data_IF_275991053685
#
_entry.id   IF_275991053685
#
_cell.length_a   1.000
_cell.length_b   1.000
_cell.length_c   1.000
_cell.angle_alpha   90.00
_cell.angle_beta   90.00
_cell.angle_gamma   90.00
#
_symmetry.space_group_name_H-M   'P 1'
#
loop_
_entity.id
_entity.type
_entity.pdbx_description
1 polymer ?
#
# COMPACT_ATOMS: atom_id res chain seq x y z
N UNK A 1 -29.02 44.69 28.33
CA UNK A 1 -30.01 44.57 27.24
C UNK A 1 -29.04 44.40 25.94
N UNK A 2 -28.43 42.98 25.84
CA UNK A 2 -27.75 42.23 24.89
C UNK A 2 -28.79 42.18 23.51
N UNK A 3 -27.65 42.86 22.21
CA UNK A 3 -28.23 42.05 20.92
C UNK A 3 -27.11 41.26 20.65
N UNK A 4 -27.27 40.08 20.17
CA UNK A 4 -26.80 38.88 19.31
C UNK A 4 -26.83 39.87 17.95
N UNK A 5 -26.21 39.79 17.20
CA UNK A 5 -25.99 40.01 15.76
C UNK A 5 -25.38 38.56 15.38
N UNK A 6 -27.00 38.21 14.88
CA UNK A 6 -26.65 36.85 13.60
C UNK A 6 -26.11 37.27 12.69
N UNK A 7 -25.03 36.78 12.16
CA UNK A 7 -24.32 37.01 10.72
C UNK A 7 -25.03 35.49 10.00
N UNK A 8 -25.83 35.96 8.94
CA UNK A 8 -26.18 34.56 8.40
C UNK A 8 -25.35 34.53 6.95
N UNK A 9 -24.53 33.40 7.42
CA UNK A 9 -23.89 32.76 6.21
C UNK A 9 -24.01 32.19 5.54
N UNK A 10 -24.26 32.21 3.98
CA UNK A 10 -24.99 31.64 3.36
C UNK A 10 -24.35 30.36 2.87
N UNK A 11 -25.08 29.16 2.90
CA UNK A 11 -24.85 27.89 2.48
C UNK A 11 -24.90 27.43 1.17
N UNK A 12 -24.10 28.37 0.15
CA UNK A 12 -24.44 28.42 -1.65
C UNK A 12 -23.27 27.62 -2.27
N UNK A 13 -22.20 27.67 -1.57
CA UNK A 13 -20.67 27.02 -2.23
C UNK A 13 -20.83 25.45 -1.62
N UNK A 14 -22.18 24.74 -1.48
CA UNK A 14 -21.70 23.01 -1.47
C UNK A 14 -22.39 22.64 -2.67
N UNK A 15 -22.30 22.14 -3.57
CA UNK A 15 -22.43 21.63 -4.71
C UNK A 15 -21.56 21.81 -5.69
N UNK A 16 -20.65 20.95 -5.72
CA UNK A 16 -19.83 20.27 -6.82
C UNK A 16 -19.31 18.96 -6.80
N UNK A 17 -20.59 17.96 -6.41
CA UNK A 17 -20.21 16.13 -6.95
C UNK A 17 -19.69 16.49 -8.42
N UNK A 18 -18.79 16.39 -8.91
CA UNK A 18 -18.54 16.13 -10.20
C UNK A 18 -17.92 14.58 -9.84
N UNK A 19 -18.78 13.81 -10.17
CA UNK A 19 -18.31 12.30 -10.04
C UNK A 19 -17.79 12.58 -11.49
N UNK A 20 -16.86 12.68 -11.88
CA UNK A 20 -16.24 11.78 -13.04
C UNK A 20 -16.14 10.49 -13.21
N UNK A 21 -17.01 9.85 -13.58
CA UNK A 21 -17.13 8.19 -13.89
C UNK A 21 -15.62 8.47 -15.20
N UNK A 22 -14.39 8.18 -14.82
CA UNK A 22 -13.89 7.94 -16.06
C UNK A 22 -13.81 6.04 -16.09
N UNK A 23 -14.85 6.22 -17.02
CA UNK A 23 -15.02 4.38 -17.60
C UNK A 23 -13.35 4.29 -18.26
N UNK A 24 -13.25 3.43 -18.02
CA UNK A 24 -12.71 1.79 -19.14
C UNK A 24 -11.73 2.39 -19.83
N UNK A 25 -10.56 1.69 -18.98
CA UNK A 25 -9.19 1.79 -19.81
C UNK A 25 -9.27 0.41 -19.05
N UNK A 26 -9.71 -0.19 -20.57
CA UNK A 26 -9.08 -1.63 -20.76
C UNK A 26 -7.67 -1.94 -20.60
N UNK A 27 -7.38 -2.57 -19.31
CA UNK A 27 -6.51 -3.38 -18.87
C UNK A 27 -6.74 -4.84 -19.21
N UNK A 28 -6.42 -4.94 -20.68
CA UNK A 28 -6.32 -6.54 -20.84
C UNK A 28 -5.57 -7.43 -19.78
N UNK A 29 -6.46 -8.08 -19.03
CA UNK A 29 -5.62 -8.87 -18.33
C UNK A 29 -5.36 -10.19 -19.33
N UNK A 30 -4.13 -10.34 -19.56
CA UNK A 30 -4.20 -11.77 -19.96
C UNK A 30 -3.74 -12.34 -18.74
N UNK A 31 -5.18 -12.92 -18.56
CA UNK A 31 -4.76 -13.90 -17.71
C UNK A 31 -4.76 -15.43 -18.39
N UNK A 32 -2.87 -15.68 -18.66
CA UNK A 32 -2.70 -17.08 -18.86
C UNK A 32 -3.86 -17.53 -18.71
N UNK A 33 -4.45 -18.85 -19.15
CA UNK A 33 -5.11 -20.03 -18.81
C UNK A 33 -4.51 -20.56 -17.54
N UNK A 34 -4.24 -20.19 -16.62
CA UNK A 34 -3.81 -21.60 -15.50
C UNK A 34 -4.68 -22.43 -15.92
N UNK A 35 -3.85 -23.22 -17.27
CA UNK A 35 -4.27 -24.64 -17.71
C UNK A 35 -4.30 -25.82 -16.07
N UNK A 36 -5.09 -25.94 -15.72
CA UNK A 36 -5.66 -26.04 -14.05
C UNK A 36 -5.50 -27.86 -14.94
N UNK A 37 -4.56 -29.07 -15.12
CA UNK A 37 -4.29 -29.73 -15.83
C UNK A 37 -4.48 -30.99 -14.41
N UNK A 38 -5.07 -30.53 -13.58
CA UNK A 38 -5.45 -31.68 -12.47
C UNK A 38 -7.06 -32.05 -12.84
N UNK A 39 -7.66 -31.18 -14.04
CA UNK A 39 -9.28 -31.34 -14.17
C UNK A 39 -9.25 -32.36 -15.14
N UNK A 40 -8.20 -32.69 -15.73
CA UNK A 40 -8.09 -33.66 -16.99
C UNK A 40 -8.48 -35.20 -16.73
N UNK A 41 -8.19 -35.01 -15.18
CA UNK A 41 -8.53 -36.93 -15.06
C UNK A 41 -7.58 -37.61 -16.11
N UNK A 42 -6.41 -37.48 -16.68
CA UNK A 42 -5.58 -38.45 -17.44
C UNK A 42 -4.23 -38.68 -16.29
N UNK A 43 -4.36 -39.42 -15.13
CA UNK A 43 -3.47 -40.48 -15.42
C UNK A 43 -3.06 -41.31 -16.42
N UNK A 44 -2.28 -40.45 -17.06
CA UNK A 44 -1.31 -41.18 -18.10
C UNK A 44 0.07 -41.90 -17.24
N UNK A 45 -0.58 -43.15 -16.24
CA UNK A 45 0.39 -43.63 -16.17
C UNK A 45 0.99 -44.88 -17.24
N UNK A 46 0.97 -44.26 -18.49
CA UNK A 46 2.03 -45.17 -19.78
C UNK A 46 3.75 -45.01 -19.65
N UNK A 47 3.43 -45.45 -18.36
CA UNK A 47 4.97 -46.62 -18.73
C UNK A 47 5.61 -47.13 -20.21
N UNK A 48 5.58 -46.22 -20.54
CA UNK A 48 6.57 -46.24 -21.84
C UNK A 48 8.15 -46.49 -21.47
N UNK A 49 8.19 -47.92 -21.60
CA UNK A 49 9.94 -48.30 -21.37
C UNK A 49 11.10 -47.68 -22.69
N UNK A 50 11.25 -46.87 -21.74
CA UNK A 50 12.28 -45.59 -22.77
C UNK A 50 13.71 -46.72 -22.57
N UNK A 51 14.29 -46.86 -24.08
CA UNK A 51 15.24 -47.50 -24.17
C UNK A 51 16.46 -46.76 -23.09
N UNK A 52 16.24 -45.64 -22.99
CA UNK A 52 17.51 -45.21 -22.48
C UNK A 52 16.74 -45.14 -20.35
N UNK A 53 18.52 -45.29 -20.24
CA UNK A 53 18.27 -45.51 -18.16
C UNK A 53 17.76 -44.31 -18.26
N UNK A 54 16.77 -44.39 -16.78
CA UNK A 54 16.25 -43.40 -16.31
C UNK A 54 17.58 -42.21 -16.07
N UNK A 55 17.16 -41.12 -16.43
CA UNK A 55 18.16 -39.56 -16.03
C UNK A 55 18.81 -39.63 -14.60
N UNK A 56 20.43 -39.15 -14.12
CA UNK A 56 20.96 -39.64 -12.57
C UNK A 56 19.64 -38.62 -12.44
N UNK A 57 19.21 -38.81 -11.01
CA UNK A 57 18.58 -37.93 -10.26
C UNK A 57 19.78 -37.37 -9.11
N UNK A 58 21.14 -37.53 -9.72
CA UNK A 58 21.88 -36.99 -8.71
C UNK A 58 22.27 -34.96 -9.14
N UNK A 59 21.44 -34.66 -8.32
CA UNK A 59 21.65 -33.38 -8.18
C UNK A 59 23.32 -32.75 -7.02
N UNK A 60 24.65 -32.76 -7.58
CA UNK A 60 25.18 -32.56 -6.35
C UNK A 60 25.44 -31.00 -6.18
N UNK A 61 25.38 -30.79 -4.70
CA UNK A 61 25.42 -29.68 -3.83
C UNK A 61 26.32 -29.06 -4.14
N UNK A 62 25.91 -27.90 -6.12
CA UNK A 62 26.57 -26.92 -6.31
C UNK A 62 26.76 -25.55 -5.15
N UNK A 63 27.90 -25.36 -4.42
CA UNK A 63 28.56 -24.08 -3.54
C UNK A 63 28.59 -23.13 -4.75
N UNK A 64 28.24 -21.80 -5.08
CA UNK A 64 28.07 -20.98 -5.40
C UNK A 64 28.91 -19.82 -4.84
N UNK A 65 29.91 -19.53 -4.73
CA UNK A 65 30.36 -18.46 -4.14
C UNK A 65 30.29 -17.09 -4.88
N UNK A 66 29.81 -17.21 -5.87
CA UNK A 66 29.21 -15.93 -6.75
C UNK A 66 27.75 -15.71 -5.89
N UNK A 67 27.15 -16.86 -5.55
CA UNK A 67 25.50 -16.41 -4.51
C UNK A 67 25.69 -16.26 -3.35
N UNK A 68 27.04 -16.42 -2.69
CA UNK A 68 27.14 -16.29 -1.20
C UNK A 68 27.26 -14.83 -1.46
N UNK A 69 28.63 -13.85 -2.46
CA UNK A 69 28.46 -13.14 -2.50
C UNK A 69 27.45 -11.73 -2.93
N UNK A 70 26.69 -12.57 -3.89
CA UNK A 70 25.52 -11.36 -3.71
C UNK A 70 24.90 -11.24 -2.70
N UNK A 71 24.28 -12.47 -2.08
CA UNK A 71 23.69 -12.75 -0.85
C UNK A 71 23.75 -11.10 0.16
N UNK A 72 25.62 -11.32 0.44
CA UNK A 72 26.03 -10.42 1.53
C UNK A 72 25.72 -9.30 0.68
N UNK A 73 25.95 -8.75 -0.25
CA UNK A 73 26.09 -7.43 -1.06
C UNK A 73 24.26 -7.01 -0.89
N UNK A 74 23.44 -7.86 -1.18
CA UNK A 74 22.02 -7.56 -1.19
C UNK A 74 21.44 -6.99 0.19
N UNK A 75 22.13 -8.41 1.50
CA UNK A 75 22.04 -7.98 2.75
C UNK A 75 22.32 -6.82 3.24
N UNK A 76 23.66 -6.27 2.47
CA UNK A 76 24.69 -5.04 2.89
C UNK A 76 23.33 -3.65 2.50
N UNK A 77 23.18 -3.69 1.09
CA UNK A 77 22.45 -2.43 0.49
C UNK A 77 21.03 -2.53 1.73
N UNK A 78 20.16 -3.72 1.93
CA UNK A 78 19.25 -3.40 2.51
C UNK A 78 19.21 -3.03 3.73
N UNK A 79 20.83 -3.15 4.53
CA UNK A 79 21.12 -2.78 5.79
C UNK A 79 21.12 -0.78 5.99
N UNK A 80 21.68 -0.70 4.55
CA UNK A 80 21.65 1.21 4.43
C UNK A 80 20.55 1.48 4.17
N UNK A 81 19.64 0.98 3.32
CA UNK A 81 18.43 1.82 3.07
C UNK A 81 17.80 1.54 4.38
N UNK A 82 17.35 0.83 5.49
CA UNK A 82 16.71 0.36 6.71
C UNK A 82 17.35 1.74 7.67
N UNK A 83 18.52 1.83 7.40
CA UNK A 83 19.50 2.50 8.39
C UNK A 83 19.19 4.21 7.97
N UNK A 84 18.98 4.51 6.53
CA UNK A 84 18.91 5.84 6.33
C UNK A 84 17.49 6.34 6.14
N UNK A 85 16.07 5.27 6.46
CA UNK A 85 14.95 5.22 6.56
C UNK A 85 14.77 5.78 7.67
N UNK A 86 15.31 4.96 8.93
CA UNK A 86 15.31 5.83 10.19
C UNK A 86 15.92 6.96 10.63
N UNK A 87 17.15 7.22 9.65
CA UNK A 87 17.46 8.65 10.53
C UNK A 87 17.08 9.87 9.21
N UNK A 88 16.40 9.44 8.08
CA UNK A 88 16.11 10.56 7.43
C UNK A 88 14.46 10.47 7.73
N UNK A 89 13.46 11.30 8.42
CA UNK A 89 12.22 11.46 7.97
C UNK A 89 12.20 12.44 7.08
N UNK A 90 11.72 11.57 5.87
CA UNK A 90 11.65 12.39 4.48
C UNK A 90 10.01 13.19 4.78
N UNK A 91 10.28 14.75 4.75
CA UNK A 91 9.37 15.06 5.36
C UNK A 91 9.13 15.49 4.18
N UNK A 92 7.40 14.72 3.40
CA UNK A 92 7.47 15.00 2.45
C UNK A 92 6.40 16.14 2.32
N UNK A 93 6.38 16.96 3.62
CA UNK A 93 5.19 18.49 3.19
C UNK A 93 6.29 19.64 2.98
N UNK A 94 6.00 20.24 2.44
CA UNK A 94 6.83 21.24 1.80
C UNK A 94 6.36 22.26 2.91
N UNK A 95 7.43 23.56 3.42
CA UNK A 95 7.37 24.77 3.99
C UNK A 95 6.17 25.30 4.35
N UNK A 96 5.57 25.45 3.25
CA UNK A 96 4.02 25.91 3.61
C UNK A 96 3.30 25.33 4.03
N UNK A 97 3.51 23.48 3.52
CA UNK A 97 2.41 22.48 4.26
C UNK A 97 2.76 22.62 6.17
N UNK A 98 3.68 22.61 6.53
CA UNK A 98 4.66 22.28 7.55
C UNK A 98 4.21 23.28 8.56
N UNK A 99 3.77 24.51 8.01
CA UNK A 99 3.87 25.62 8.54
C UNK A 99 1.99 25.69 8.84
N UNK A 100 1.31 25.08 7.84
CA UNK A 100 -0.06 24.75 8.60
C UNK A 100 -0.47 23.57 9.18
N UNK A 101 0.43 22.64 9.16
CA UNK A 101 0.35 21.75 10.28
C UNK A 101 0.69 22.34 11.55
N UNK A 102 1.96 22.96 11.39
CA UNK A 102 2.32 23.31 13.10
C UNK A 102 0.92 24.57 13.62
N UNK A 103 -0.05 25.07 12.67
CA UNK A 103 -0.99 26.04 13.31
C UNK A 103 -2.05 25.21 13.52
N UNK A 104 -2.49 24.40 12.27
CA UNK A 104 -3.84 22.89 13.43
C UNK A 104 -3.29 22.15 14.18
N UNK A 105 -2.09 22.14 14.73
CA UNK A 105 -1.20 21.22 16.16
C UNK A 105 -1.94 21.80 17.26
N UNK A 106 -1.75 23.34 17.19
CA UNK A 106 -2.55 24.10 18.04
C UNK A 106 -3.43 24.21 18.33
N UNK A 107 -4.74 23.88 17.66
CA UNK A 107 -6.28 23.50 17.58
C UNK A 107 -6.28 22.42 18.34
N UNK A 108 -7.34 22.47 19.78
CA UNK A 108 -7.51 21.49 20.20
C UNK A 108 -8.73 21.45 19.78
N UNK A 109 -9.54 21.87 18.86
CA UNK A 109 -10.83 20.64 18.34
C UNK A 109 -10.66 19.87 17.21
N UNK A 110 -9.18 19.62 16.41
CA UNK A 110 -8.33 19.20 15.49
C UNK A 110 -7.49 18.13 16.42
N UNK A 111 -8.01 16.74 15.35
CA UNK A 111 -7.43 15.62 16.03
C UNK A 111 -6.83 14.94 14.49
N UNK A 112 -5.29 14.93 14.57
CA UNK A 112 -4.17 14.40 13.47
C UNK A 112 -4.01 12.82 13.89
N UNK A 113 -4.33 11.90 12.90
CA UNK A 113 -4.02 10.51 12.57
C UNK A 113 -3.48 10.34 11.53
N UNK A 114 -2.59 8.90 11.73
CA UNK A 114 -1.62 8.46 10.74
C UNK A 114 -3.03 7.40 9.47
N UNK A 115 -2.66 7.81 8.72
CA UNK A 115 -3.67 7.15 8.05
C UNK A 115 -3.29 5.23 7.41
N UNK A 116 -4.32 4.39 7.74
CA UNK A 116 -3.46 2.97 7.94
C UNK A 116 -3.24 2.46 6.50
N UNK A 117 -3.32 3.49 5.44
CA UNK A 117 -3.00 3.82 3.90
C UNK A 117 -2.36 4.25 3.62
N UNK A 118 -0.69 4.30 3.26
CA UNK A 118 -0.09 4.76 2.38
C UNK A 118 0.51 6.12 2.84
N UNK A 119 0.66 6.04 4.22
CA UNK A 119 1.72 7.85 4.34
C UNK A 119 0.99 9.04 4.44
N UNK A 120 -0.47 8.89 4.40
CA UNK A 120 -1.21 10.16 4.45
C UNK A 120 -1.73 10.48 5.71
N UNK A 121 -1.80 11.62 6.20
CA UNK A 121 -2.21 12.31 7.16
C UNK A 121 -3.60 12.17 7.23
N UNK A 122 -4.78 11.59 8.34
CA UNK A 122 -6.32 12.55 8.76
C UNK A 122 -5.92 13.56 9.48
N UNK A 123 -6.59 14.14 9.31
CA UNK A 123 -7.17 16.01 10.06
C UNK A 123 -8.66 15.82 10.16
N UNK A 124 -9.45 15.32 11.31
CA UNK A 124 -10.44 15.39 11.96
C UNK A 124 -10.61 16.24 12.71
N UNK A 125 -12.14 16.62 12.61
CA UNK A 125 -12.86 17.89 13.82
C UNK A 125 -12.75 16.69 14.63
N UNK A 126 -12.44 16.82 16.51
CA UNK A 126 -12.68 15.89 17.42
C UNK A 126 -14.07 15.58 17.63
N UNK A 127 -15.19 16.74 16.89
CA UNK A 127 -17.09 16.19 16.83
C UNK A 127 -17.40 14.70 16.25
N UNK A 128 -16.23 15.00 14.87
CA UNK A 128 -16.30 13.62 14.40
C UNK A 128 -15.66 12.38 14.21
N UNK A 129 -14.15 12.32 15.32
CA UNK A 129 -13.88 11.51 15.86
C UNK A 129 -14.60 10.90 16.50
N UNK A 130 -15.02 10.83 17.46
CA UNK A 130 -15.70 10.28 18.63
C UNK A 130 -16.95 9.51 18.06
N UNK A 131 -17.70 10.15 16.81
CA UNK A 131 -18.65 9.06 16.40
C UNK A 131 -17.52 7.66 15.52
N UNK A 132 -16.55 8.04 15.02
CA UNK A 132 -15.92 7.11 14.10
C UNK A 132 -15.34 5.78 15.01
N UNK A 133 -14.56 5.70 16.47
CA UNK A 133 -14.61 4.94 17.43
C UNK A 133 -15.57 3.99 17.86
N UNK A 134 -17.26 5.01 17.74
CA UNK A 134 -18.41 3.78 18.02
C UNK A 134 -18.86 2.75 16.58
N UNK A 135 -18.40 3.32 15.74
CA UNK A 135 -18.72 2.24 14.77
C UNK A 135 -18.16 0.91 14.48
N UNK A 136 -17.54 0.52 15.49
CA UNK A 136 -16.34 -0.77 15.35
C UNK A 136 -17.60 -1.32 16.42
N UNK A 137 -18.79 -1.80 15.30
CA UNK A 137 -19.93 -3.04 15.60
C UNK A 137 -19.44 -4.49 14.64
#
# INVERSE_FOLDING_TARGET
MERVKASKICISDIEMLHTLSILDDETEAHADPILNWEILGLKTDIWCPSPFKPKSTFLPAVHSDAIEVFEKDVISELKKIRYESQNKKYDNLSISQKLVLDKLKKDTNIVIHESDKGGNLLVLDKSQHLRVGECKL
#
